data_IF_805451231755
#
_entry.id   IF_805451231755
#
_cell.length_a   1.000
_cell.length_b   1.000
_cell.length_c   1.000
_cell.angle_alpha   90.00
_cell.angle_beta   90.00
_cell.angle_gamma   90.00
#
_symmetry.space_group_name_H-M   'P 1'
#
loop_
_entity.id
_entity.type
_entity.pdbx_description
1 polymer ?
#
# COMPACT_ATOMS: atom_id res chain seq x y z
N UNK A 1 35.93 39.10 -27.99
CA UNK A 1 35.24 39.36 -29.29
C UNK A 1 36.07 37.73 -29.80
N UNK A 2 35.43 36.48 -29.44
CA UNK A 2 33.67 36.19 -29.46
C UNK A 2 33.90 34.68 -28.86
N UNK A 3 33.80 34.30 -27.40
CA UNK A 3 33.38 33.15 -26.88
C UNK A 3 31.96 32.66 -27.61
N UNK A 4 32.96 31.69 -28.70
CA UNK A 4 31.33 30.89 -28.94
C UNK A 4 31.37 29.18 -29.03
N UNK A 5 31.21 28.77 -28.31
CA UNK A 5 30.87 27.09 -28.41
C UNK A 5 30.25 26.38 -26.80
N UNK A 6 29.49 25.82 -26.87
CA UNK A 6 28.39 24.63 -26.24
C UNK A 6 27.76 25.18 -25.15
N UNK A 7 26.83 25.73 -25.32
CA UNK A 7 25.63 25.15 -24.62
C UNK A 7 25.35 23.28 -24.33
N UNK A 8 25.83 23.51 -22.92
CA UNK A 8 25.14 22.53 -21.81
C UNK A 8 24.35 22.83 -20.79
N UNK A 9 23.08 23.56 -20.59
CA UNK A 9 22.38 22.99 -19.97
C UNK A 9 22.55 22.81 -18.22
N UNK A 10 23.02 24.28 -17.74
CA UNK A 10 22.48 24.18 -16.62
C UNK A 10 21.46 23.31 -15.45
N UNK A 11 21.29 22.36 -14.85
CA UNK A 11 20.42 22.39 -13.54
C UNK A 11 19.41 22.50 -13.67
N UNK A 12 19.00 21.24 -12.95
CA UNK A 12 17.37 21.18 -12.67
C UNK A 12 16.42 20.71 -13.51
N UNK A 13 16.35 19.77 -13.73
CA UNK A 13 15.00 19.04 -12.87
C UNK A 13 14.50 17.46 -12.90
N UNK A 14 15.32 16.97 -12.23
CA UNK A 14 14.78 15.27 -11.86
C UNK A 14 13.18 15.74 -11.70
N UNK A 15 12.75 15.26 -12.66
CA UNK A 15 10.81 14.88 -12.36
C UNK A 15 11.34 13.31 -12.00
N UNK A 16 11.20 13.81 -10.45
CA UNK A 16 10.83 12.39 -9.91
C UNK A 16 9.44 11.72 -10.32
N UNK A 17 9.19 11.13 -10.85
CA UNK A 17 7.66 10.68 -11.31
C UNK A 17 7.44 10.27 -10.01
N UNK A 18 5.93 10.26 -9.42
CA UNK A 18 5.34 10.53 -8.11
C UNK A 18 5.35 8.69 -8.15
N UNK A 19 6.20 8.07 -8.00
CA UNK A 19 5.84 6.85 -6.99
C UNK A 19 5.12 7.44 -5.91
N UNK A 20 4.07 7.13 -5.97
CA UNK A 20 2.98 6.86 -4.62
C UNK A 20 3.51 5.57 -3.46
N UNK A 21 4.45 5.07 -2.39
CA UNK A 21 4.72 4.50 -2.00
C UNK A 21 3.74 3.77 -1.49
N UNK A 22 3.82 2.23 -2.21
CA UNK A 22 2.32 1.61 -1.80
C UNK A 22 2.97 0.98 -0.58
N UNK A 23 1.71 1.64 0.59
CA UNK A 23 1.91 1.23 2.09
C UNK A 23 2.09 -0.38 2.71
N UNK A 24 1.86 -1.06 1.73
CA UNK A 24 1.63 -2.46 2.19
C UNK A 24 2.43 -3.07 1.42
N UNK A 25 3.52 -4.23 1.70
CA UNK A 25 4.15 -4.98 1.14
C UNK A 25 3.73 -6.40 0.65
N UNK A 26 3.96 -7.01 -0.45
CA UNK A 26 3.45 -8.84 -0.22
C UNK A 26 4.75 -9.24 0.26
N UNK A 27 4.00 -10.55 1.51
CA UNK A 27 4.54 -11.32 2.23
C UNK A 27 4.97 -10.88 3.46
N UNK A 28 4.58 -9.38 3.79
CA UNK A 28 4.82 -8.78 4.95
C UNK A 28 3.69 -9.20 5.90
N UNK A 29 3.84 -9.61 7.19
CA UNK A 29 2.69 -9.17 8.41
C UNK A 29 2.19 -8.31 8.75
N UNK A 30 1.16 -7.35 9.00
CA UNK A 30 0.69 -6.70 9.11
C UNK A 30 -0.44 -6.75 10.81
N UNK A 31 -0.11 -5.97 11.66
CA UNK A 31 -1.22 -5.77 12.78
C UNK A 31 -2.40 -4.98 12.32
N UNK A 32 -3.50 -5.15 11.50
CA UNK A 32 -4.46 -4.62 11.42
C UNK A 32 -5.87 -4.63 12.17
N UNK A 33 -6.47 -3.32 12.46
CA UNK A 33 -8.02 -3.52 13.38
C UNK A 33 -8.81 -4.08 12.38
N UNK A 34 -10.04 -4.05 12.23
CA UNK A 34 -11.28 -4.50 11.54
C UNK A 34 -12.46 -3.80 11.96
N UNK A 35 -12.58 -2.80 11.11
CA UNK A 35 -13.10 -1.44 11.41
C UNK A 35 -14.74 -2.21 11.42
N UNK A 36 -14.65 -3.19 10.43
CA UNK A 36 -15.92 -3.34 9.80
C UNK A 36 -16.09 -4.87 9.35
N UNK A 37 -17.58 -5.72 9.12
CA UNK A 37 -17.44 -6.79 8.81
C UNK A 37 -18.86 -6.90 7.67
N UNK A 38 -18.56 -7.45 6.31
CA UNK A 38 -19.90 -7.34 5.32
C UNK A 38 -20.64 -8.26 5.99
N UNK A 39 -22.16 -8.52 5.34
CA UNK A 39 -23.10 -9.35 5.78
C UNK A 39 -22.38 -10.50 5.92
N UNK A 40 -21.66 -11.23 4.60
CA UNK A 40 -20.98 -12.27 4.19
C UNK A 40 -19.64 -12.51 5.10
N UNK A 41 -19.09 -12.03 6.09
CA UNK A 41 -18.24 -12.47 6.93
C UNK A 41 -17.16 -12.10 6.51
N UNK A 42 -16.61 -11.13 5.72
CA UNK A 42 -15.55 -10.41 4.85
C UNK A 42 -14.83 -9.55 5.96
N UNK A 43 -14.09 -9.20 6.65
CA UNK A 43 -13.50 -8.25 7.19
C UNK A 43 -12.90 -7.21 6.20
N UNK A 44 -13.07 -5.84 6.69
CA UNK A 44 -12.51 -4.92 6.19
C UNK A 44 -11.48 -4.05 6.93
N UNK A 45 -10.28 -4.21 6.68
CA UNK A 45 -9.65 -3.37 7.38
C UNK A 45 -8.65 -2.08 6.44
N UNK A 46 -8.09 -1.24 7.14
CA UNK A 46 -8.01 0.12 6.44
C UNK A 46 -6.94 0.54 7.08
N UNK A 47 -5.88 0.46 6.23
CA UNK A 47 -4.68 0.78 6.23
C UNK A 47 -3.71 2.19 5.66
N UNK A 48 -3.85 3.33 6.39
CA UNK A 48 -3.64 4.62 5.84
C UNK A 48 -4.29 5.28 4.89
N UNK A 49 -5.49 4.34 4.90
CA UNK A 49 -6.56 4.87 3.25
C UNK A 49 -6.52 3.66 2.17
N UNK A 50 -5.62 2.59 2.41
CA UNK A 50 -5.68 1.66 2.01
C UNK A 50 -6.36 0.64 2.35
N UNK A 51 -7.35 -0.11 1.54
CA UNK A 51 -8.52 -1.05 2.04
C UNK A 51 -7.33 -2.47 2.29
N UNK A 52 -7.98 -3.50 2.71
CA UNK A 52 -7.46 -4.45 2.56
C UNK A 52 -8.56 -5.76 2.86
N UNK A 53 -8.54 -6.52 2.43
CA UNK A 53 -9.76 -7.79 2.89
C UNK A 53 -9.21 -8.67 3.17
N UNK A 54 -9.81 -9.48 4.06
CA UNK A 54 -9.38 -10.49 5.31
C UNK A 54 -10.48 -11.21 5.44
N UNK A 55 -10.59 -12.17 4.62
CA UNK A 55 -11.56 -13.33 4.99
C UNK A 55 -11.79 -13.86 6.34
N UNK A 56 -12.95 -14.20 6.92
CA UNK A 56 -12.83 -15.18 8.32
C UNK A 56 -12.45 -14.27 9.34
N UNK A 57 -12.89 -12.30 9.14
CA UNK A 57 -12.40 -12.16 10.28
C UNK A 57 -13.73 -10.95 11.11
N UNK A 58 -13.47 -10.68 12.33
CA UNK A 58 -14.46 -9.85 13.08
C UNK A 58 -14.66 -9.05 13.33
N UNK A 59 -15.28 -7.77 12.98
CA UNK A 59 -15.47 -6.24 14.08
C UNK A 59 -15.17 -6.38 15.21
N UNK A 60 -13.90 -5.26 15.08
CA UNK A 60 -12.82 -4.93 16.76
C UNK A 60 -12.14 -6.16 17.06
N UNK A 61 -11.73 -7.20 16.35
CA UNK A 61 -10.50 -7.92 16.36
C UNK A 61 -9.19 -7.35 15.56
N UNK A 62 -8.17 -7.33 16.16
CA UNK A 62 -6.64 -6.81 16.22
C UNK A 62 -6.33 -8.43 15.71
N UNK A 63 -5.99 -8.51 13.99
CA UNK A 63 -5.53 -9.53 13.51
C UNK A 63 -4.32 -9.39 13.03
N UNK A 64 -3.26 -10.36 12.86
CA UNK A 64 -2.43 -10.04 12.16
C UNK A 64 -2.47 -10.84 10.70
N UNK A 65 -2.20 -9.99 10.02
CA UNK A 65 -2.72 -10.58 8.37
C UNK A 65 -1.66 -10.35 7.65
N UNK A 66 -1.26 -11.47 6.76
CA UNK A 66 -0.35 -11.57 5.90
C UNK A 66 -0.99 -11.15 4.55
N UNK A 67 -0.24 -10.13 3.79
CA UNK A 67 -0.77 -9.71 2.50
C UNK A 67 0.16 -10.60 1.69
N UNK A 68 -1.15 -11.00 1.01
CA UNK A 68 -0.30 -11.77 -0.30
C UNK A 68 -0.46 -11.53 -1.70
N UNK A 69 -1.34 -10.53 -1.78
CA UNK A 69 -0.98 -9.69 -3.20
C UNK A 69 -1.59 -8.38 -2.95
N UNK A 70 -1.22 -7.27 -3.23
CA UNK A 70 -1.40 -5.98 -3.56
C UNK A 70 -1.60 -5.84 -5.13
N UNK A 71 -2.96 -5.31 -5.12
CA UNK A 71 -3.26 -4.48 -6.09
C UNK A 71 -2.97 -2.83 -6.24
N UNK A 72 -3.36 -2.36 -7.49
CA UNK A 72 -3.97 -1.12 -7.66
C UNK A 72 -4.31 -0.12 -6.56
N UNK A 73 -5.10 -0.68 -5.83
CA UNK A 73 -6.22 0.15 -5.19
C UNK A 73 -6.85 -0.44 -3.59
N UNK A 74 -6.29 -2.01 -3.73
CA UNK A 74 -6.75 -2.36 -2.48
C UNK A 74 -6.23 -3.65 -2.23
N UNK A 75 -5.75 -4.36 -1.56
CA UNK A 75 -4.68 -5.98 -1.41
C UNK A 75 -5.65 -6.71 -0.49
N UNK A 76 -4.99 -7.71 -0.90
CA UNK A 76 -5.67 -9.40 -0.06
C UNK A 76 -4.74 -9.89 1.13
N UNK A 77 -5.03 -10.30 1.90
CA UNK A 77 -4.38 -10.56 2.79
C UNK A 77 -5.16 -11.66 3.61
N UNK A 78 -4.11 -12.74 4.25
CA UNK A 78 -5.09 -13.68 4.50
C UNK A 78 -4.66 -13.54 6.15
N UNK A 79 -5.59 -13.95 7.22
CA UNK A 79 -5.27 -13.48 8.35
C UNK A 79 -4.16 -14.89 9.17
N UNK A 80 -3.46 -14.48 9.81
CA UNK A 80 -2.33 -15.64 10.44
C UNK A 80 -2.78 -15.68 12.05
N UNK A 81 -3.83 -16.81 11.89
CA UNK A 81 -4.03 -18.00 13.41
C UNK A 81 -3.10 -18.54 13.62
N UNK A 82 -2.33 -17.98 14.65
CA UNK A 82 -1.06 -18.66 15.13
C UNK A 82 -1.81 -19.36 16.30
#
# INVERSE_FOLDING_TARGET
>A
MIERRCMCMARRRVGVGGYRPIPVKVGEEYDVVIESVGSRGDGIARIQGFIVFVPGSKVGDHLHVKIESVSRRFAVASPVAR
#
